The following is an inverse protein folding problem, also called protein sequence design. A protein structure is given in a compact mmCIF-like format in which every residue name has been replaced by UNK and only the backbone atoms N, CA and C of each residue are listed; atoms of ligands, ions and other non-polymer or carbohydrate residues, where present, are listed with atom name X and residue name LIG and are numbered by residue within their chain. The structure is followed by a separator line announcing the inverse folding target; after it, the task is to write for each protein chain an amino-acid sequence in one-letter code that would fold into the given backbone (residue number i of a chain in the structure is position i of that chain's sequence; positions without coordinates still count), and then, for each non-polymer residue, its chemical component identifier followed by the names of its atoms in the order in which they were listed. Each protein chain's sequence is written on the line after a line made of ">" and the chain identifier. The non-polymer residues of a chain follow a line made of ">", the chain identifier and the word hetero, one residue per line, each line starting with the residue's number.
data_IF_062525320513
#
_entry.id   IF_062525320513
#
_cell.length_a   1.000
_cell.length_b   1.000
_cell.length_c   1.000
_cell.angle_alpha   90.00
_cell.angle_beta   90.00
_cell.angle_gamma   90.00
#
_symmetry.space_group_name_H-M   'P 1'
#
loop_
_entity.id
_entity.type
_entity.pdbx_description
1 polymer ?
#
# COMPACT_ATOMS: atom_id res chain seq x y z
N UNK A 1 -30.07 -32.51 -16.12
CA UNK A 1 -30.10 -30.97 -16.44
C UNK A 1 -29.33 -30.19 -15.75
N UNK A 2 -28.80 -29.99 -16.03
CA UNK A 2 -27.31 -29.22 -15.36
C UNK A 2 -27.69 -27.52 -15.48
N UNK A 3 -28.44 -26.86 -13.96
CA UNK A 3 -28.21 -25.33 -14.07
C UNK A 3 -27.99 -25.21 -12.84
N UNK A 4 -26.59 -24.93 -12.70
CA UNK A 4 -25.66 -24.30 -11.59
C UNK A 4 -26.45 -22.93 -11.42
N UNK A 5 -26.91 -23.23 -9.95
CA UNK A 5 -27.76 -22.17 -9.14
C UNK A 5 -26.05 -21.78 -8.18
N UNK A 6 -26.00 -20.89 -8.97
CA UNK A 6 -24.74 -19.71 -8.27
C UNK A 6 -25.50 -19.06 -7.51
N UNK A 7 -25.58 -19.48 -6.16
CA UNK A 7 -25.94 -18.51 -5.25
C UNK A 7 -25.33 -17.10 -5.24
N UNK A 8 -25.81 -16.10 -5.53
CA UNK A 8 -25.88 -14.80 -5.64
C UNK A 8 -24.99 -14.60 -4.32
N UNK A 9 -23.87 -14.18 -4.51
CA UNK A 9 -22.86 -13.76 -3.38
C UNK A 9 -23.35 -12.36 -3.41
N UNK A 10 -24.54 -11.89 -2.42
CA UNK A 10 -24.61 -10.40 -1.96
C UNK A 10 -23.60 -9.76 -1.86
N UNK A 11 -22.72 -9.64 -1.45
CA UNK A 11 -21.30 -8.56 -1.15
C UNK A 11 -20.52 -9.18 -2.07
N UNK A 12 -20.16 -8.22 -2.85
CA UNK A 12 -18.87 -8.48 -4.02
C UNK A 12 -17.80 -7.10 -3.87
N UNK A 13 -16.51 -7.35 -3.41
CA UNK A 13 -15.75 -6.15 -2.99
C UNK A 13 -14.64 -6.52 -4.10
N UNK A 14 -14.74 -5.09 -5.03
CA UNK A 14 -13.55 -5.26 -6.08
C UNK A 14 -12.15 -4.39 -5.11
N UNK A 15 -11.06 -5.10 -5.28
CA UNK A 15 -9.48 -4.64 -4.35
C UNK A 15 -8.63 -4.59 -5.13
N UNK A 16 -8.68 -3.28 -6.05
CA UNK A 16 -7.03 -2.94 -6.54
C UNK A 16 -5.89 -2.49 -6.42
N UNK A 17 -4.75 -3.04 -6.86
CA UNK A 17 -3.48 -2.67 -6.64
C UNK A 17 -3.13 -1.87 -7.53
N UNK A 18 -2.10 -0.72 -6.92
CA UNK A 18 -1.07 -0.44 -8.00
C UNK A 18 -0.58 -0.85 -8.80
N UNK A 19 0.48 -2.09 -8.09
CA UNK A 19 1.29 -2.42 -8.58
C UNK A 19 1.74 -3.94 -8.61
N UNK A 20 2.29 -5.11 -9.39
CA UNK A 20 2.47 -6.56 -9.19
C UNK A 20 3.08 -6.17 -7.63
N UNK A 21 4.11 -5.11 -7.10
CA UNK A 21 4.94 -5.35 -6.43
C UNK A 21 4.03 -4.91 -5.08
N UNK A 22 2.62 -4.14 -4.69
CA UNK A 22 1.77 -4.04 -4.00
C UNK A 22 1.42 -5.12 -3.33
N UNK A 23 1.04 -5.97 -4.65
CA UNK A 23 -0.34 -6.79 -4.68
C UNK A 23 1.11 -7.96 -3.75
N UNK A 24 2.41 -8.04 -4.23
CA UNK A 24 3.41 -9.41 -3.52
C UNK A 24 3.77 -8.79 -2.28
N UNK A 25 3.52 -7.27 -1.46
CA UNK A 25 3.49 -7.00 -0.61
C UNK A 25 2.58 -7.41 0.42
N UNK A 26 1.30 -7.18 -0.27
CA UNK A 26 0.10 -7.26 0.13
C UNK A 26 -0.36 -8.93 0.61
N UNK A 27 0.45 -9.50 -0.15
CA UNK A 27 0.66 -10.78 0.20
C UNK A 27 1.12 -11.43 1.08
N UNK A 28 2.43 -11.25 0.90
CA UNK A 28 3.30 -11.29 2.37
C UNK A 28 2.97 -10.89 3.71
N UNK A 29 1.87 -10.14 4.16
CA UNK A 29 1.64 -8.95 5.05
C UNK A 29 0.09 -9.75 5.25
N UNK A 30 -0.59 -9.15 4.38
CA UNK A 30 -2.52 -9.06 4.57
C UNK A 30 -3.08 -9.95 4.27
N UNK A 31 -2.44 -10.69 3.42
CA UNK A 31 -3.23 -11.68 2.43
C UNK A 31 -2.63 -13.08 2.48
N UNK A 32 -2.95 -13.69 3.23
CA UNK A 32 -2.54 -15.30 3.24
C UNK A 32 -3.21 -15.94 2.54
N UNK A 33 -2.61 -17.55 2.55
CA UNK A 33 -3.44 -18.67 2.16
C UNK A 33 -5.39 -18.66 2.31
N UNK A 34 -5.39 -18.08 3.65
CA UNK A 34 -6.83 -18.53 4.49
C UNK A 34 -7.10 -16.99 4.42
N UNK A 35 -6.89 -16.45 3.60
CA UNK A 35 -7.96 -14.89 4.03
C UNK A 35 -6.92 -13.38 3.75
N UNK A 36 -7.92 -12.68 3.87
CA UNK A 36 -7.56 -11.11 3.70
C UNK A 36 -7.74 -10.10 4.31
N UNK A 37 -7.41 -9.17 5.24
CA UNK A 37 -7.88 -8.22 5.73
C UNK A 37 -7.72 -6.88 5.00
N UNK A 38 -9.48 -6.86 5.00
CA UNK A 38 -9.36 -4.96 3.82
C UNK A 38 -9.97 -3.62 4.99
N UNK A 39 -9.11 -2.66 4.97
CA UNK A 39 -9.34 -1.37 5.28
C UNK A 39 -10.52 -0.92 4.60
N UNK A 40 -11.77 -0.66 5.28
CA UNK A 40 -13.09 -0.17 4.73
C UNK A 40 -13.85 0.07 6.13
N UNK A 41 -14.47 1.21 5.52
CA UNK A 41 -15.89 1.79 6.29
C UNK A 41 -17.00 1.21 6.37
N UNK A 42 -16.88 0.17 5.42
CA UNK A 42 -18.16 -0.42 4.81
C UNK A 42 -17.80 -2.29 5.11
N UNK A 43 -18.38 -2.45 6.44
CA UNK A 43 -18.20 -3.48 7.57
C UNK A 43 -19.79 -4.47 7.56
N UNK A 44 -19.48 -5.42 6.44
CA UNK A 44 -20.81 -6.44 6.85
C UNK A 44 -20.77 -7.31 7.97
N UNK A 45 -21.48 -7.92 8.22
CA UNK A 45 -21.70 -8.72 9.85
C UNK A 45 -20.64 -9.80 9.64
N UNK A 46 -20.26 -10.12 10.90
CA UNK A 46 -19.66 -11.36 10.89
C UNK A 46 -20.70 -12.71 10.04
N UNK A 47 -19.83 -13.44 9.45
CA UNK A 47 -20.65 -15.08 8.74
C UNK A 47 -21.18 -14.22 7.23
N UNK A 48 -21.11 -13.66 6.81
CA UNK A 48 -21.36 -12.58 5.74
C UNK A 48 -20.71 -13.30 4.43
N UNK A 49 -21.12 -13.94 3.71
CA UNK A 49 -20.79 -14.43 2.18
C UNK A 49 -19.94 -12.99 1.41
N UNK A 50 -18.55 -13.42 1.21
CA UNK A 50 -18.25 -12.41 0.00
C UNK A 50 -17.42 -12.57 -1.41
N UNK A 51 -17.43 -11.85 -2.14
CA UNK A 51 -16.75 -12.38 -3.27
C UNK A 51 -15.85 -11.62 -3.32
N UNK A 52 -14.65 -11.92 -3.19
CA UNK A 52 -13.44 -10.62 -3.01
C UNK A 52 -12.84 -10.73 -4.46
N UNK A 53 -12.93 -9.58 -5.57
CA UNK A 53 -12.17 -9.37 -6.71
C UNK A 53 -10.96 -9.15 -6.39
N UNK A 54 -9.46 -9.42 -6.41
CA UNK A 54 -8.64 -8.97 -6.38
C UNK A 54 -7.72 -8.75 -8.20
N UNK A 55 -8.26 -7.53 -7.92
CA UNK A 55 -7.45 -7.19 -9.44
C UNK A 55 -5.97 -6.67 -9.42
N UNK A 56 -5.32 -7.26 -9.98
CA UNK A 56 -3.97 -7.34 -10.44
C UNK A 56 -3.07 -6.51 -11.73
N UNK A 57 -2.74 -5.77 -11.91
CA UNK A 57 -1.89 -5.01 -12.97
C UNK A 57 -1.23 -6.01 -13.48
N UNK A 58 -1.31 -5.60 -14.66
CA UNK A 58 -0.59 -6.85 -15.47
C UNK A 58 -1.13 -8.82 -15.71
N UNK A 59 -1.79 -8.84 -14.61
CA UNK A 59 -2.19 -10.03 -14.21
C UNK A 59 -3.92 -10.63 -14.43
N UNK A 60 -4.51 -9.28 -14.38
CA UNK A 60 -6.02 -9.35 -14.82
C UNK A 60 -6.92 -9.55 -13.03
N UNK A 61 -8.02 -9.97 -12.97
CA UNK A 61 -8.53 -9.76 -11.73
C UNK A 61 -8.51 -11.38 -11.29
N UNK A 62 -8.89 -11.67 -10.24
CA UNK A 62 -9.35 -12.97 -9.80
C UNK A 62 -10.52 -12.87 -8.41
N UNK A 63 -11.51 -13.64 -8.61
CA UNK A 63 -12.36 -13.45 -7.66
C UNK A 63 -12.22 -14.36 -7.01
N UNK A 64 -11.97 -14.46 -5.30
CA UNK A 64 -12.25 -15.11 -4.54
C UNK A 64 -13.22 -15.36 -3.46
N UNK A 65 -14.25 -16.46 -3.54
CA UNK A 65 -15.21 -16.37 -2.26
C UNK A 65 -13.98 -16.62 -0.87
N UNK A 66 -15.24 -16.20 0.18
CA UNK A 66 -15.08 -15.44 1.32
C UNK A 66 -16.19 -15.13 2.04
N UNK A 67 -15.67 -15.26 3.35
CA UNK A 67 -17.01 -15.22 5.42
C UNK A 67 -16.36 -13.88 5.64
N UNK A 68 -16.83 -13.07 6.17
CA UNK A 68 -16.17 -12.35 7.29
C UNK A 68 -16.11 -12.88 8.61
N UNK A 69 -15.25 -12.90 8.44
CA UNK A 69 -14.43 -14.04 9.96
C UNK A 69 -14.38 -12.77 11.00
N UNK A 70 -14.18 -11.80 10.86
CA UNK A 70 -14.29 -11.11 12.35
C UNK A 70 -14.00 -8.88 11.51
N UNK A 71 -14.64 -8.41 12.16
CA UNK A 71 -14.64 -6.85 11.82
C UNK A 71 -14.16 -6.02 13.09
N UNK A 72 -13.56 -4.87 12.21
CA UNK A 72 -12.68 -3.96 13.21
C UNK A 72 -13.61 -2.78 12.92
N UNK A 73 -14.37 -2.58 13.77
CA UNK A 73 -15.21 -0.49 14.28
C UNK A 73 -14.19 0.28 14.05
N UNK A 74 -14.19 1.44 13.81
CA UNK A 74 -13.84 2.93 14.14
C UNK A 74 -13.20 3.08 15.67
N UNK A 75 -13.82 2.45 16.43
CA UNK A 75 -13.74 2.64 18.06
C UNK A 75 -12.39 1.87 18.58
N UNK A 76 -12.08 0.85 18.03
CA UNK A 76 -10.97 -0.17 18.31
C UNK A 76 -9.67 1.20 18.10
N UNK A 77 -8.57 0.65 19.33
CA UNK A 77 -7.60 1.10 18.92
C UNK A 77 -6.44 0.40 18.57
N UNK A 78 -6.80 -1.24 18.14
CA UNK A 78 -6.04 -1.92 17.58
C UNK A 78 -5.72 -1.89 16.09
N UNK A 79 -6.46 -0.79 15.25
CA UNK A 79 -5.56 0.08 14.04
C UNK A 79 -6.98 0.41 13.31
N UNK A 80 -6.85 0.62 12.13
CA UNK A 80 -8.10 1.29 10.69
C UNK A 80 -9.34 0.13 11.10
N UNK A 81 -10.14 0.68 11.07
CA UNK A 81 -11.76 0.16 10.37
C UNK A 81 -11.84 -1.05 9.04
N UNK A 82 -12.04 -1.87 9.49
CA UNK A 82 -12.25 -3.15 8.09
C UNK A 82 -12.62 -4.53 8.50
N UNK A 83 -11.99 -5.40 8.01
CA UNK A 83 -13.13 -6.32 7.91
C UNK A 83 -11.85 -7.85 7.98
N UNK A 84 -11.80 -8.50 8.32
CA UNK A 84 -11.01 -9.88 8.12
C UNK A 84 -12.05 -10.95 7.41
N UNK A 85 -11.40 -11.20 6.17
CA UNK A 85 -12.13 -12.24 5.26
C UNK A 85 -11.24 -13.81 5.29
N UNK A 86 -12.06 -14.87 5.42
CA UNK A 86 -11.50 -15.92 5.75
C UNK A 86 -11.85 -16.83 4.02
N UNK A 87 -11.12 -17.14 3.27
CA UNK A 87 -11.46 -17.70 2.13
C UNK A 87 -11.94 -18.66 2.43
N UNK A 88 -13.24 -19.37 1.11
CA UNK A 88 -13.83 -20.39 1.95
C UNK A 88 -13.42 -21.36 0.80
N UNK A 89 -12.79 -20.99 -0.03
CA UNK A 89 -11.66 -21.99 -1.14
C UNK A 89 -10.23 -21.25 -1.54
N UNK A 90 -9.51 -22.18 -1.73
CA UNK A 90 -8.30 -22.08 -2.13
C UNK A 90 -8.41 -21.92 -3.69
N UNK A 91 -8.63 -20.79 -3.97
CA UNK A 91 -8.78 -20.35 -5.80
C UNK A 91 -7.29 -21.08 -6.39
N UNK A 92 -6.49 -22.39 -6.96
CA UNK A 92 -5.52 -22.72 -7.88
C UNK A 92 -5.38 -21.46 -8.51
N UNK A 93 -5.93 -20.78 -9.04
CA UNK A 93 -5.91 -19.20 -9.99
C UNK A 93 -4.90 -18.59 -9.24
N UNK A 94 -5.19 -17.85 -7.78
CA UNK A 94 -3.93 -17.27 -7.03
C UNK A 94 -3.13 -17.98 -6.88
N UNK A 95 -2.37 -19.25 -6.78
CA UNK A 95 -0.67 -19.94 -6.69
C UNK A 95 -0.48 -19.25 -8.07
N UNK A 96 -1.02 -19.84 -9.23
CA UNK A 96 -0.74 -19.56 -10.92
C UNK A 96 -0.34 -18.04 -11.11
N UNK A 97 -0.99 -16.77 -10.13
CA UNK A 97 -1.13 -15.85 -10.78
C UNK A 97 0.34 -14.75 -9.31
N UNK A 98 -0.15 -15.75 -8.46
CA UNK A 98 1.49 -15.61 -7.72
C UNK A 98 3.01 -15.72 -8.05
N UNK A 99 2.65 -17.25 -8.46
CA UNK A 99 4.09 -17.75 -9.54
C UNK A 99 4.73 -16.89 -10.58
N UNK A 100 3.92 -16.29 -11.42
CA UNK A 100 3.95 -15.35 -12.50
C UNK A 100 4.33 -14.31 -12.13
N UNK A 101 3.95 -13.61 -10.93
CA UNK A 101 4.11 -12.25 -10.28
C UNK A 101 5.57 -12.38 -9.81
N UNK A 102 6.12 -13.30 -8.72
CA UNK A 102 7.21 -13.69 -8.64
C UNK A 102 8.32 -13.87 -9.70
N UNK A 103 8.05 -14.36 -10.45
CA UNK A 103 8.99 -14.65 -11.44
C UNK A 103 9.30 -13.21 -12.56
N UNK A 104 8.57 -12.89 -12.39
CA UNK A 104 8.70 -10.87 -13.07
C UNK A 104 9.09 -9.93 -11.96
N UNK A 105 9.59 -10.55 -10.98
CA UNK A 105 9.59 -8.74 -10.01
C UNK A 105 10.82 -8.72 -10.09
N UNK A 106 10.92 -7.59 -10.33
CA UNK A 106 12.43 -7.07 -10.38
C UNK A 106 12.86 -5.92 -9.12
N UNK A 107 12.17 -5.69 -8.35
CA UNK A 107 11.77 -5.17 -6.93
C UNK A 107 11.01 -4.12 -6.57
N UNK A 108 11.15 -2.94 -5.83
CA UNK A 108 10.15 -2.18 -5.40
C UNK A 108 11.02 -0.65 -5.64
N UNK A 109 10.40 -0.14 -6.50
CA UNK A 109 10.91 1.17 -6.85
C UNK A 109 10.33 2.35 -5.71
N UNK A 110 11.67 2.93 -5.07
CA UNK A 110 11.42 3.84 -4.20
C UNK A 110 11.74 4.84 -4.58
N UNK A 111 11.08 6.28 -4.76
CA UNK A 111 11.66 7.59 -4.81
C UNK A 111 11.65 8.12 -3.37
N UNK A 112 13.03 8.45 -2.85
CA UNK A 112 13.24 9.44 -1.68
C UNK A 112 13.54 10.88 -2.32
N UNK A 113 12.81 11.67 -2.04
CA UNK A 113 13.34 13.31 -1.82
C UNK A 113 14.06 13.41 -0.08
N UNK A 114 14.70 13.92 0.11
CA UNK A 114 15.80 14.60 0.78
C UNK A 114 16.83 15.51 0.62
N UNK A 115 16.75 16.59 0.74
CA UNK A 115 17.37 17.99 0.40
C UNK A 115 18.58 17.78 0.82
N UNK A 116 18.96 16.99 1.94
CA UNK A 116 20.31 17.17 2.99
C UNK A 116 20.73 15.65 2.34
N UNK A 117 22.04 15.89 2.20
CA UNK A 117 22.54 14.99 1.98
C UNK A 117 23.56 13.63 2.35
N UNK A 118 23.35 14.04 3.34
CA UNK A 118 23.74 13.35 4.71
C UNK A 118 22.40 12.37 4.88
N UNK A 119 21.52 12.71 5.41
CA UNK A 119 20.32 12.02 5.69
C UNK A 119 19.68 11.70 4.49
N UNK A 120 19.56 11.87 3.19
CA UNK A 120 19.75 11.06 1.86
C UNK A 120 20.00 9.89 1.71
N UNK A 121 21.72 9.85 2.14
CA UNK A 121 22.54 8.56 2.29
C UNK A 121 21.56 7.34 3.12
N UNK A 122 21.66 8.43 4.42
CA UNK A 122 21.53 7.56 5.34
C UNK A 122 20.31 6.80 5.51
N UNK A 123 18.76 7.47 4.93
CA UNK A 123 17.82 7.17 4.74
C UNK A 123 17.65 6.02 3.08
N UNK A 124 18.38 6.22 2.68
CA UNK A 124 18.30 5.52 1.25
C UNK A 124 19.13 4.23 1.66
N UNK A 125 20.21 3.86 2.32
CA UNK A 125 20.77 2.38 3.35
C UNK A 125 19.59 2.16 4.36
N UNK A 126 19.20 2.42 4.85
CA UNK A 126 18.21 1.91 6.07
C UNK A 126 16.83 1.55 4.84
N UNK A 127 16.16 1.97 4.21
CA UNK A 127 15.28 1.83 2.72
C UNK A 127 15.75 0.45 2.45
N UNK A 128 17.23 0.21 2.05
CA UNK A 128 17.51 -0.98 1.46
C UNK A 128 18.11 -2.07 2.46
N UNK A 129 17.96 -1.91 3.82
CA UNK A 129 18.37 -2.82 4.58
C UNK A 129 16.51 -3.47 4.58
N UNK A 130 15.81 -2.36 5.09
CA UNK A 130 14.26 -3.42 4.99
C UNK A 130 14.00 -3.88 3.61
N UNK A 131 13.88 -3.09 2.58
CA UNK A 131 13.49 -3.28 1.27
C UNK A 131 14.76 -3.43 0.38
N UNK A 132 14.95 -5.12 0.74
CA UNK A 132 16.73 -5.60 0.36
C UNK A 132 16.59 -5.24 -1.47
N UNK A 133 15.59 -5.60 -1.94
CA UNK A 133 14.94 -5.33 -3.40
C UNK A 133 14.44 -3.80 -3.82
N UNK A 134 15.13 -3.10 -2.92
CA UNK A 134 14.37 -1.57 -3.17
C UNK A 134 15.35 -1.02 -4.54
N UNK A 135 14.85 -0.54 -5.93
CA UNK A 135 15.79 0.64 -6.45
C UNK A 135 15.16 2.09 -5.93
N UNK A 136 16.45 2.43 -4.92
CA UNK A 136 15.81 4.09 -4.63
C UNK A 136 16.32 5.02 -5.48
N UNK A 137 15.31 5.41 -6.11
CA UNK A 137 16.13 6.88 -6.86
C UNK A 137 15.68 8.42 -5.46
N UNK A 138 16.65 8.64 -6.04
CA UNK A 138 17.10 9.97 -4.70
C UNK A 138 16.48 11.42 -5.80
N UNK A 139 15.85 12.01 -5.31
CA UNK A 139 15.73 13.90 -5.40
C UNK A 139 16.43 14.54 -4.26
N UNK A 140 17.28 15.65 -4.36
CA UNK A 140 17.84 16.63 -3.32
C UNK A 140 16.61 18.31 -3.62
N UNK A 141 15.90 18.24 -4.46
CA UNK A 141 15.01 19.28 -4.27
C UNK A 141 13.12 18.80 -5.17
N UNK A 142 12.19 19.15 -4.42
CA UNK A 142 10.94 19.14 -5.08
C UNK A 142 10.91 18.94 -6.43
N UNK A 143 11.52 19.79 -7.41
CA UNK A 143 11.07 19.85 -8.35
C UNK A 143 11.77 18.33 -9.49
N UNK A 144 13.24 18.01 -9.31
CA UNK A 144 13.62 16.56 -9.30
C UNK A 144 12.41 15.76 -8.92
N UNK A 145 12.19 15.59 -7.94
CA UNK A 145 11.15 14.92 -7.32
C UNK A 145 10.02 14.39 -7.86
N UNK A 146 9.21 15.48 -8.33
CA UNK A 146 8.05 15.77 -9.03
C UNK A 146 8.08 15.23 -10.54
N UNK A 147 9.60 15.19 -11.17
CA UNK A 147 9.52 14.99 -12.28
C UNK A 147 9.75 13.95 -12.63
N UNK A 148 10.56 12.52 -11.12
CA UNK A 148 10.84 11.06 -10.95
C UNK A 148 9.43 10.60 -10.80
N UNK A 149 8.09 11.04 -9.78
CA UNK A 149 6.89 10.59 -9.82
C UNK A 149 6.14 10.05 -10.95
N UNK A 150 6.47 9.15 -11.56
CA UNK A 150 5.72 8.08 -12.39
C UNK A 150 4.78 7.27 -11.81
N UNK A 151 4.40 6.69 -12.69
CA UNK A 151 3.70 5.62 -12.55
C UNK A 151 4.50 3.87 -12.55
N UNK A 152 5.47 4.23 -12.33
CA UNK A 152 6.98 3.60 -12.40
C UNK A 152 6.83 3.07 -11.09
N UNK A 153 6.83 4.59 -9.94
CA UNK A 153 7.12 4.68 -8.49
C UNK A 153 6.33 3.69 -7.81
N UNK A 154 6.89 2.37 -7.24
CA UNK A 154 5.96 2.17 -6.23
C UNK A 154 5.41 3.04 -5.04
N UNK A 155 6.51 3.78 -4.45
CA UNK A 155 6.67 4.45 -3.25
C UNK A 155 7.29 5.61 -3.28
N UNK A 156 6.83 7.05 -2.55
CA UNK A 156 7.57 7.94 -1.89
C UNK A 156 7.89 8.26 -0.75
N UNK A 157 9.21 8.18 -0.78
CA UNK A 157 9.92 8.88 1.14
C UNK A 157 9.67 10.34 1.42
N UNK A 158 9.26 10.80 2.04
CA UNK A 158 9.76 12.60 1.57
C UNK A 158 9.86 13.12 3.10
N UNK A 159 10.99 13.99 2.96
CA UNK A 159 12.22 14.60 4.07
C UNK A 159 10.99 15.87 4.20
N UNK A 160 10.27 16.39 5.21
CA UNK A 160 9.38 17.34 4.91
C UNK A 160 10.08 18.51 5.47
N UNK A 161 11.10 18.18 6.64
CA UNK A 161 11.60 19.41 7.33
C UNK A 161 12.78 20.71 6.87
N UNK A 162 13.43 20.26 5.86
CA UNK A 162 14.43 20.81 5.04
C UNK A 162 13.85 21.84 4.09
N UNK A 163 12.88 21.24 3.42
CA UNK A 163 11.85 22.25 2.62
C UNK A 163 10.77 21.90 2.70
N UNK A 164 9.70 22.50 3.74
CA UNK A 164 7.94 21.89 3.85
C UNK A 164 7.21 22.58 3.01
N UNK A 165 7.84 23.86 1.92
CA UNK A 165 6.75 23.65 0.66
C UNK A 165 6.93 22.71 -0.21
N UNK A 166 8.26 22.52 -0.85
CA UNK A 166 8.31 21.76 -1.73
C UNK A 166 7.79 20.10 -1.44
N UNK A 167 7.78 19.59 -0.13
CA UNK A 167 7.98 18.69 0.24
C UNK A 167 6.13 18.26 0.35
N UNK A 168 4.97 19.31 0.56
CA UNK A 168 4.31 19.50 0.52
C UNK A 168 3.64 19.48 -0.97
N UNK A 169 3.86 20.36 -1.68
CA UNK A 169 4.15 20.14 -3.15
C UNK A 169 3.90 18.52 -4.07
N UNK A 170 5.24 18.19 -3.45
CA UNK A 170 5.51 16.73 -3.87
C UNK A 170 4.32 15.66 -3.51
N UNK A 171 3.77 15.63 -2.32
CA UNK A 171 3.30 15.00 -2.03
C UNK A 171 1.46 15.03 -2.10
N UNK A 172 1.14 16.45 -2.93
CA UNK A 172 -0.12 16.57 -3.54
C UNK A 172 0.19 16.52 -4.62
N UNK A 173 1.47 16.29 -5.28
CA UNK A 173 1.30 15.87 -6.87
C UNK A 173 1.70 14.48 -6.81
N UNK A 174 1.88 13.61 -5.69
CA UNK A 174 1.98 12.06 -5.73
C UNK A 174 0.55 11.19 -6.13
N UNK A 175 -0.24 12.41 -5.37
CA UNK A 175 -1.64 12.18 -4.99
C UNK A 175 -2.57 12.31 -7.20
N UNK A 176 -1.54 13.19 -7.62
CA UNK A 176 -2.41 13.29 -9.34
C UNK A 176 -1.98 12.15 -9.98
N UNK A 177 -0.75 11.51 -9.94
CA UNK A 177 -0.10 10.76 -10.19
C UNK A 177 -1.31 9.79 -10.97
N UNK A 178 -1.02 8.70 -12.03
CA UNK A 178 -2.42 7.83 -12.69
C UNK A 178 -1.51 6.54 -12.39
N UNK A 179 -1.44 5.61 -11.69
CA UNK A 179 -2.06 5.75 -10.33
C UNK A 179 -1.34 6.39 -9.70
N UNK A 180 -2.05 6.63 -8.25
CA UNK A 180 -1.67 7.39 -7.12
C UNK A 180 -0.59 7.05 -6.42
N UNK A 181 1.00 7.59 -6.56
CA UNK A 181 1.74 6.76 -5.65
C UNK A 181 1.56 7.42 -3.98
N UNK A 182 1.46 5.97 -3.12
CA UNK A 182 1.61 5.88 -2.00
C UNK A 182 2.66 6.66 -1.27
N UNK A 183 2.76 7.37 0.09
CA UNK A 183 3.83 8.17 0.44
C UNK A 183 4.13 8.06 2.05
N UNK A 184 5.29 8.67 2.10
CA UNK A 184 5.57 8.55 3.59
C UNK A 184 6.05 9.91 4.14
N UNK A 185 5.88 10.62 4.61
CA UNK A 185 6.23 11.87 5.05
C UNK A 185 6.79 11.50 6.64
N UNK A 186 8.45 12.10 6.80
CA UNK A 186 9.53 11.90 7.64
C UNK A 186 9.22 13.55 7.80
N UNK A 187 9.21 13.74 9.39
CA UNK A 187 8.39 15.35 9.62
C UNK A 187 9.15 15.08 11.28
N UNK A 188 9.77 16.13 11.65
CA UNK A 188 10.08 15.98 13.28
C UNK A 188 8.95 17.22 14.12
N UNK A 189 8.36 17.72 13.87
CA UNK A 189 7.73 18.52 14.62
C UNK A 189 6.30 17.86 14.44
N UNK A 190 5.09 17.98 14.80
CA UNK A 190 3.56 17.72 15.20
C UNK A 190 3.25 18.87 13.91
N UNK A 191 3.77 19.65 13.98
CA UNK A 191 2.91 20.45 12.90
C UNK A 191 3.03 19.99 11.39
N UNK A 192 4.49 20.22 11.08
CA UNK A 192 4.49 19.68 10.09
C UNK A 192 3.80 18.12 9.68
N UNK A 193 4.04 16.80 10.89
CA UNK A 193 3.29 16.12 10.28
C UNK A 193 1.63 16.20 10.39
N UNK A 194 0.87 16.90 10.64
CA UNK A 194 -0.29 17.73 10.42
C UNK A 194 -0.12 17.97 9.14
N UNK A 195 0.30 19.17 8.81
CA UNK A 195 0.51 19.93 7.52
C UNK A 195 0.98 18.08 6.10
N UNK A 196 1.94 17.45 6.33
CA UNK A 196 2.16 16.74 5.71
C UNK A 196 0.61 15.60 4.92
N UNK A 197 0.20 15.57 6.58
CA UNK A 197 -1.05 14.32 6.45
C UNK A 197 -2.04 15.12 5.51
N UNK A 198 -2.44 16.67 5.91
CA UNK A 198 -2.93 17.40 5.15
C UNK A 198 -3.04 17.44 3.47
N UNK A 199 -1.84 17.49 3.12
CA UNK A 199 -1.75 17.22 1.89
C UNK A 199 -1.34 15.74 0.92
N UNK A 200 -2.12 14.99 1.70
CA UNK A 200 -2.03 13.77 1.27
C UNK A 200 -0.89 12.59 1.41
N UNK A 201 -0.39 12.78 2.48
CA UNK A 201 0.81 11.63 3.28
C UNK A 201 -0.26 10.44 3.75
N UNK A 202 -0.29 9.23 2.96
CA UNK A 202 -0.47 8.56 3.59
C UNK A 202 -0.34 7.82 5.11
N UNK A 203 1.35 8.20 4.86
CA UNK A 203 1.62 7.88 6.51
C UNK A 203 2.55 8.76 6.89
N UNK A 204 2.87 9.27 8.23
CA UNK A 204 3.77 10.43 8.65
C UNK A 204 4.06 9.29 9.61
N UNK A 205 5.99 10.00 9.61
CA UNK A 205 6.84 8.99 10.85
C UNK A 205 7.91 10.61 11.40
N UNK A 206 8.20 10.55 12.79
CA UNK A 206 9.05 10.94 12.83
C UNK A 206 10.75 10.97 11.92
N UNK A 207 11.61 12.22 12.22
CA UNK A 207 12.71 12.81 11.00
C UNK A 207 13.61 12.94 12.33
N UNK A 208 14.43 11.64 12.64
CA UNK A 208 14.78 10.76 11.82
C UNK A 208 14.04 9.68 12.19
N UNK A 209 12.91 8.54 11.63
CA UNK A 209 12.19 7.44 11.72
C UNK A 209 13.40 6.46 12.55
N UNK A 210 12.47 5.87 13.36
CA UNK A 210 13.32 4.67 13.77
C UNK A 210 13.49 3.53 13.17
N UNK A 211 14.18 2.25 13.07
CA UNK A 211 14.13 1.13 12.02
C UNK A 211 12.69 0.46 11.94
N UNK A 212 12.24 0.18 13.33
CA UNK A 212 11.08 -0.68 13.47
C UNK A 212 9.81 0.04 12.89
N UNK A 213 10.04 0.78 12.70
CA UNK A 213 8.96 1.99 12.65
C UNK A 213 8.65 2.65 11.16
N UNK A 214 9.79 2.48 10.48
CA UNK A 214 9.98 2.95 8.93
C UNK A 214 9.58 1.54 8.48
N UNK A 215 9.95 0.51 8.90
CA UNK A 215 9.58 -0.82 8.56
C UNK A 215 8.26 -0.87 8.40
N UNK A 216 6.93 -0.96 8.93
CA UNK A 216 5.45 -1.09 9.46
C UNK A 216 5.42 -0.25 8.34
N UNK A 217 5.63 1.32 8.30
CA UNK A 217 5.26 2.38 7.17
C UNK A 217 5.54 2.15 5.78
N UNK A 218 6.64 1.39 5.54
CA UNK A 218 6.82 0.58 4.64
C UNK A 218 6.20 -0.27 3.70
N UNK A 219 5.90 -0.89 4.23
CA UNK A 219 5.17 -2.52 4.38
C UNK A 219 3.83 -1.61 4.11
N UNK A 220 3.32 -1.35 5.08
CA UNK A 220 1.73 -0.78 5.38
C UNK A 220 1.36 0.34 3.78
N UNK A 221 2.29 1.11 3.69
CA UNK A 221 1.79 2.09 2.42
C UNK A 221 2.20 0.92 1.16
N UNK A 222 3.42 0.38 0.83
CA UNK A 222 3.31 -0.42 -0.55
C UNK A 222 1.85 -1.60 -0.50
N UNK A 223 1.71 -2.13 0.99
CA UNK A 223 0.73 -3.75 0.72
C UNK A 223 -0.91 -2.40 0.78
N UNK A 224 -0.89 -1.48 0.77
CA UNK A 224 -2.34 -0.61 0.79
C UNK A 224 -3.30 -0.90 -0.32
N UNK A 225 -4.05 -1.29 -0.82
CA UNK A 225 -5.07 -1.64 -1.82
C UNK A 225 -5.28 0.33 -2.32
N UNK A 226 -5.12 0.49 -4.01
CA UNK A 226 -5.70 1.93 -4.44
C UNK A 226 -7.52 2.19 -3.81
N UNK A 227 -7.80 0.67 -4.27
CA UNK A 227 -9.60 1.35 -3.87
C UNK A 227 -10.10 -0.51 -3.39
N UNK A 228 -11.12 -0.04 -2.59
CA UNK A 228 -11.57 -0.98 -1.94
C UNK A 228 -13.55 -0.90 -2.46
N UNK A 229 -13.97 -0.94 -3.08
CA UNK A 229 -15.36 -0.94 -3.59
C UNK A 229 -16.00 -2.39 -3.41
#
# INVERSE_FOLDING_TARGET
>A
MSEREHQRIPYAVEVEFRTASSFLVAYSVNLSRGGLFLETEDVPDVGTEIAVKLAVPGSGSITVPGVVAWRRGRESTDGPPGLGVEFTQLAPQLGGIIDRLVAAFEGISVLLLAPDRVDRTSLTRVIRSILGTADVVSAGDARVAETLLTGDIDLAVIDVDADPEGALSTLRQAKQVAPPVPSIALASTKKLREHARAAGADEVASNPPAFSELQVLLVRALGRPMSVR
#
